data_IF_651080945238
#
_entry.id   IF_651080945238
#
_cell.length_a   1.000
_cell.length_b   1.000
_cell.length_c   1.000
_cell.angle_alpha   90.00
_cell.angle_beta   90.00
_cell.angle_gamma   90.00
#
_symmetry.space_group_name_H-M   'P 1'
#
loop_
_entity.id
_entity.type
_entity.pdbx_description
1 polymer ?
#
# COMPACT_ATOMS: atom_id res chain seq x y z
N UNK A 1 -9.83 -10.53 8.68
CA UNK A 1 -9.19 -9.69 8.12
C UNK A 1 -9.52 -8.75 7.01
N UNK A 2 -9.61 -9.32 5.93
CA UNK A 2 -9.70 -8.59 4.36
C UNK A 2 -11.29 -8.52 4.54
N UNK A 3 -12.32 -9.20 4.87
CA UNK A 3 -13.56 -9.00 5.31
C UNK A 3 -14.05 -7.29 6.12
N UNK A 4 -13.04 -7.05 7.22
CA UNK A 4 -12.90 -5.93 7.97
C UNK A 4 -12.45 -4.25 7.29
N UNK A 5 -11.40 -5.01 5.98
CA UNK A 5 -10.82 -3.79 5.52
C UNK A 5 -11.68 -3.72 4.09
N UNK A 6 -12.53 -4.42 3.68
CA UNK A 6 -13.91 -4.23 2.72
C UNK A 6 -14.81 -3.72 3.50
N UNK A 7 -15.08 -3.92 4.79
CA UNK A 7 -15.70 -3.69 5.30
C UNK A 7 -15.87 -1.72 5.21
N UNK A 8 -14.66 -1.46 6.22
CA UNK A 8 -13.98 0.03 6.24
C UNK A 8 -14.10 0.55 4.87
N UNK A 9 -13.63 -0.03 3.66
CA UNK A 9 -13.35 0.83 2.91
C UNK A 9 -14.85 1.09 2.18
N UNK A 10 -15.58 0.01 2.37
CA UNK A 10 -17.34 0.60 2.12
C UNK A 10 -17.88 1.27 2.68
N UNK A 11 -17.35 1.64 3.71
CA UNK A 11 -17.73 2.22 4.64
C UNK A 11 -17.48 3.69 4.56
N UNK A 12 -16.50 4.05 4.18
CA UNK A 12 -15.48 5.07 3.64
C UNK A 12 -15.74 5.72 2.16
N UNK A 13 -16.47 4.93 1.70
CA UNK A 13 -16.86 5.24 0.44
C UNK A 13 -18.34 5.58 0.37
N UNK A 14 -19.52 4.90 0.96
CA UNK A 14 -20.12 5.52 1.77
C UNK A 14 -20.49 6.84 2.44
N UNK A 15 -19.55 7.06 3.44
CA UNK A 15 -19.57 8.37 4.09
C UNK A 15 -19.10 9.34 2.69
N UNK A 16 -17.90 9.37 1.85
CA UNK A 16 -17.89 10.07 1.05
C UNK A 16 -19.32 10.49 0.09
N UNK A 17 -19.76 9.76 -0.18
CA UNK A 17 -21.15 9.63 -1.26
C UNK A 17 -22.24 10.85 -0.73
N UNK A 18 -22.44 10.17 0.88
CA UNK A 18 -23.54 11.01 2.20
C UNK A 18 -23.12 12.20 2.38
N UNK A 19 -21.64 12.48 2.78
CA UNK A 19 -21.41 13.38 3.18
C UNK A 19 -20.17 14.23 2.83
N UNK A 20 -20.07 14.55 1.29
CA UNK A 20 -18.52 15.07 0.91
C UNK A 20 -18.46 15.98 1.32
N UNK A 21 -16.97 16.08 1.69
CA UNK A 21 -16.03 17.62 2.23
C UNK A 21 -16.16 18.53 0.71
N UNK A 22 -16.40 17.53 0.02
CA UNK A 22 -15.98 18.42 -1.71
C UNK A 22 -16.57 17.88 -2.84
N UNK A 23 -16.97 18.78 -3.68
CA UNK A 23 -17.37 18.82 -5.24
C UNK A 23 -16.28 17.16 -5.82
N UNK A 24 -17.02 16.15 -5.88
CA UNK A 24 -15.97 15.02 -7.05
C UNK A 24 -16.47 15.87 -8.52
N UNK A 25 -15.23 16.24 -9.49
CA UNK A 25 -15.63 16.47 -10.73
C UNK A 25 -15.68 15.23 -11.55
N UNK A 26 -16.41 15.28 -12.65
CA UNK A 26 -16.98 14.46 -13.80
C UNK A 26 -15.24 14.20 -14.76
N UNK A 27 -14.78 12.71 -14.27
CA UNK A 27 -13.65 12.06 -15.26
C UNK A 27 -14.60 11.40 -16.06
N UNK A 28 -13.61 11.31 -17.14
CA UNK A 28 -14.16 10.37 -18.06
C UNK A 28 -13.95 8.88 -17.57
N UNK A 29 -14.21 8.29 -17.73
CA UNK A 29 -14.24 6.77 -17.68
C UNK A 29 -13.39 6.46 -16.27
N UNK A 30 -13.88 7.31 -15.13
CA UNK A 30 -13.46 7.26 -13.97
C UNK A 30 -13.81 5.70 -13.07
N UNK A 31 -14.67 5.30 -13.18
CA UNK A 31 -15.27 3.85 -12.51
C UNK A 31 -14.43 2.63 -13.10
N UNK A 32 -13.78 2.68 -14.16
CA UNK A 32 -13.41 1.80 -14.73
C UNK A 32 -11.83 1.83 -14.77
N UNK A 33 -10.83 2.81 -14.66
CA UNK A 33 -9.72 3.39 -14.29
C UNK A 33 -9.29 3.05 -13.09
N UNK A 34 -10.20 3.67 -11.87
CA UNK A 34 -9.88 3.25 -10.68
C UNK A 34 -10.63 2.08 -9.96
N UNK A 35 -11.43 0.97 -10.58
CA UNK A 35 -11.30 0.02 -10.47
C UNK A 35 -10.42 -1.22 -11.30
N UNK A 36 -9.68 -0.70 -12.34
CA UNK A 36 -8.60 -1.32 -12.65
C UNK A 36 -7.15 -1.00 -12.54
N UNK A 37 -7.03 -0.36 -11.43
CA UNK A 37 -5.78 -0.05 -10.64
C UNK A 37 -6.15 -0.68 -9.43
N UNK A 38 -7.23 -0.61 -8.81
CA UNK A 38 -7.27 -1.21 -7.47
C UNK A 38 -7.23 -2.84 -7.71
N UNK A 39 -7.66 -3.45 -8.72
CA UNK A 39 -7.81 -4.58 -9.00
C UNK A 39 -6.49 -5.13 -9.66
N UNK A 40 -5.78 -4.18 -10.12
CA UNK A 40 -4.11 -4.87 -9.98
C UNK A 40 -3.50 -4.49 -9.05
N UNK A 41 -3.63 -3.85 -8.20
CA UNK A 41 -2.90 -3.49 -7.10
C UNK A 41 -3.34 -4.79 -5.99
N UNK A 42 -4.66 -5.32 -5.78
CA UNK A 42 -4.92 -6.19 -5.18
C UNK A 42 -4.52 -7.86 -6.29
N UNK A 43 -4.52 -7.81 -7.22
CA UNK A 43 -3.17 -8.83 -7.48
C UNK A 43 -1.96 -8.92 -7.42
N UNK A 44 -1.21 -7.50 -7.43
CA UNK A 44 0.37 -7.55 -6.57
C UNK A 44 -0.05 -8.08 -5.52
N UNK A 45 -0.92 -7.84 -4.69
CA UNK A 45 -0.44 -7.84 -2.87
C UNK A 45 -0.99 -9.54 -3.09
N UNK A 46 -1.89 -10.09 -3.73
CA UNK A 46 -1.77 -11.53 -3.66
C UNK A 46 -0.95 -12.14 -4.46
N UNK A 47 -0.15 -12.08 -5.49
CA UNK A 47 1.03 -12.75 -6.04
C UNK A 47 2.08 -12.60 -4.62
N UNK A 48 2.13 -11.48 -4.57
CA UNK A 48 3.31 -10.97 -3.25
C UNK A 48 3.46 -12.29 -1.90
N UNK A 49 2.05 -12.46 -1.30
CA UNK A 49 1.68 -13.64 -0.68
C UNK A 49 1.91 -14.69 -1.28
N UNK A 50 1.95 -14.87 -2.00
CA UNK A 50 2.06 -16.93 -2.82
C UNK A 50 2.88 -16.63 -3.60
N UNK A 51 4.25 -15.85 -3.67
CA UNK A 51 5.92 -15.74 -4.31
C UNK A 51 6.96 -15.24 -3.33
N UNK A 52 7.08 -13.72 -3.51
CA UNK A 52 8.65 -12.74 -2.58
C UNK A 52 7.77 -12.80 -1.44
N UNK A 53 7.31 -13.10 -0.71
CA UNK A 53 6.43 -12.93 0.76
C UNK A 53 7.30 -14.16 1.05
N UNK A 54 6.99 -15.10 0.72
CA UNK A 54 7.14 -16.63 0.88
C UNK A 54 8.61 -16.82 1.43
N UNK A 55 9.00 -16.67 -0.06
CA UNK A 55 10.91 -16.50 -0.09
C UNK A 55 12.23 -15.46 0.81
N UNK A 56 11.20 -14.60 0.92
CA UNK A 56 11.83 -13.41 1.95
C UNK A 56 11.82 -13.86 3.13
N UNK A 57 10.13 -14.35 3.94
CA UNK A 57 10.27 -14.79 4.88
C UNK A 57 11.56 -15.85 5.52
N UNK A 58 12.43 -16.50 4.59
CA UNK A 58 13.20 -17.61 5.16
C UNK A 58 14.76 -16.97 5.39
N UNK A 59 14.90 -15.74 5.38
CA UNK A 59 16.10 -15.31 5.95
C UNK A 59 15.40 -13.82 7.39
N UNK A 60 16.11 -13.49 8.10
CA UNK A 60 15.80 -12.06 8.65
C UNK A 60 16.92 -11.78 9.80
N UNK A 61 17.50 -10.32 9.73
CA UNK A 61 18.45 -9.96 10.39
C UNK A 61 17.95 -9.78 11.97
N UNK A 62 16.70 -9.49 12.43
CA UNK A 62 16.27 -8.53 13.52
C UNK A 62 15.58 -10.12 14.32
N UNK A 63 14.92 -11.01 13.82
CA UNK A 63 14.05 -11.87 14.38
C UNK A 63 12.56 -11.37 14.79
N UNK A 64 12.07 -10.14 15.04
CA UNK A 64 11.24 -9.91 16.15
C UNK A 64 9.85 -10.41 16.42
N UNK A 65 9.04 -11.29 15.09
CA UNK A 65 8.35 -12.58 15.36
C UNK A 65 8.88 -13.44 16.76
N UNK A 66 10.08 -14.08 17.19
CA UNK A 66 10.52 -14.77 17.91
C UNK A 66 10.45 -14.15 19.48
N UNK A 67 10.20 -12.80 19.01
CA UNK A 67 10.59 -12.51 20.62
C UNK A 67 9.30 -11.64 20.96
N UNK A 68 8.40 -11.09 20.01
CA UNK A 68 7.01 -10.09 20.24
C UNK A 68 5.85 -10.80 19.66
N UNK A 69 5.10 -10.27 20.11
CA UNK A 69 3.75 -10.80 19.31
C UNK A 69 2.58 -10.05 18.28
N UNK A 70 2.46 -10.54 17.65
CA UNK A 70 1.98 -10.02 16.00
C UNK A 70 1.84 -8.51 16.44
N UNK A 71 0.88 -7.73 17.01
CA UNK A 71 0.96 -6.65 17.23
C UNK A 71 1.83 -5.97 17.28
N UNK A 72 2.66 -5.74 18.31
CA UNK A 72 3.80 -5.61 18.96
C UNK A 72 4.87 -5.03 17.54
N UNK A 73 5.05 -6.52 17.02
CA UNK A 73 5.86 -6.52 15.85
C UNK A 73 5.08 -5.52 14.27
N UNK A 74 4.00 -5.50 14.61
CA UNK A 74 3.25 -4.65 13.40
C UNK A 74 3.67 -3.24 13.53
N UNK A 75 3.51 -2.91 14.90
CA UNK A 75 3.74 -1.59 15.50
C UNK A 75 5.07 -1.08 15.12
N UNK A 76 5.96 -2.30 14.95
CA UNK A 76 7.15 -1.51 15.15
C UNK A 76 7.55 -1.05 13.57
N UNK A 77 7.12 -2.53 12.83
CA UNK A 77 7.59 -2.15 11.50
C UNK A 77 6.23 -0.93 10.84
N UNK A 78 5.43 -0.39 11.52
CA UNK A 78 4.71 0.42 10.67
C UNK A 78 5.69 1.88 11.24
N UNK A 79 5.94 2.18 12.51
CA UNK A 79 6.50 3.37 12.58
C UNK A 79 7.78 3.68 11.72
N UNK A 80 8.65 2.30 11.85
CA UNK A 80 9.78 2.20 11.17
C UNK A 80 9.47 2.86 9.42
N UNK A 81 8.61 1.83 8.95
CA UNK A 81 7.99 1.91 7.37
C UNK A 81 7.57 3.29 7.11
N UNK A 82 7.06 3.81 8.31
CA UNK A 82 6.55 6.01 7.85
C UNK A 82 7.77 6.53 7.28
N UNK A 83 9.13 6.42 8.35
CA UNK A 83 10.30 7.04 8.37
C UNK A 83 11.29 6.53 6.94
N UNK A 84 10.90 5.19 6.06
CA UNK A 84 11.08 4.58 4.56
C UNK A 84 10.15 5.58 3.63
N UNK A 85 8.92 5.12 3.63
CA UNK A 85 8.36 5.74 2.90
C UNK A 85 8.14 6.99 2.77
N UNK A 86 8.47 8.14 3.83
CA UNK A 86 8.54 9.35 3.37
C UNK A 86 9.54 9.57 2.45
N UNK A 87 10.71 8.95 3.05
CA UNK A 87 12.06 9.02 2.11
C UNK A 87 11.64 8.49 0.20
N UNK A 88 11.32 7.29 0.63
CA UNK A 88 10.84 7.04 -0.61
C UNK A 88 9.89 7.89 -1.63
N UNK A 89 8.23 8.42 -0.82
CA UNK A 89 7.82 9.93 -1.37
C UNK A 89 8.92 11.08 -1.46
N UNK A 90 9.31 11.60 -0.53
CA UNK A 90 10.45 12.31 -1.50
C UNK A 90 11.10 12.33 -2.59
N UNK A 91 12.04 10.93 -2.70
CA UNK A 91 12.54 10.53 -3.97
C UNK A 91 12.13 10.45 -5.06
N UNK A 92 10.51 10.40 -5.35
CA UNK A 92 9.88 9.94 -6.56
C UNK A 92 9.61 11.56 -6.69
N UNK A 93 9.64 12.36 -5.89
CA UNK A 93 9.22 13.82 -6.10
C UNK A 93 9.95 14.79 -6.66
N UNK A 94 11.58 14.14 -6.12
CA UNK A 94 13.00 14.91 -6.48
C UNK A 94 13.20 14.63 -7.66
N UNK A 95 13.23 13.27 -8.38
CA UNK A 95 14.03 12.30 -9.36
C UNK A 95 12.99 12.67 -10.64
N UNK A 96 12.98 13.40 -11.62
CA UNK A 96 12.44 13.67 -12.91
C UNK A 96 11.99 12.53 -13.30
N UNK A 97 12.73 11.07 -13.29
CA UNK A 97 12.61 9.98 -13.91
C UNK A 97 11.70 9.42 -13.24
N UNK A 98 11.61 9.23 -11.84
CA UNK A 98 10.87 8.62 -10.88
C UNK A 98 9.52 9.55 -10.76
N UNK A 99 9.07 10.79 -10.97
CA UNK A 99 7.87 11.17 -11.13
C UNK A 99 7.73 10.87 -12.41
N UNK A 100 8.22 11.02 -13.52
CA UNK A 100 7.60 10.36 -15.16
C UNK A 100 6.97 9.03 -15.16
N UNK A 101 7.93 8.06 -14.57
CA UNK A 101 7.94 6.86 -14.36
C UNK A 101 6.61 6.01 -13.38
N UNK A 102 6.83 6.95 -12.16
CA UNK A 102 5.55 6.22 -11.45
C UNK A 102 5.06 6.93 -10.58
N UNK A 103 5.13 8.21 -10.22
CA UNK A 103 4.77 9.11 -9.47
C UNK A 103 3.44 10.18 -9.85
N UNK A 104 3.95 10.57 -11.18
CA UNK A 104 2.84 11.47 -11.66
C UNK A 104 1.18 11.16 -12.31
N UNK A 105 1.37 9.77 -12.10
CA UNK A 105 -0.28 9.06 -12.38
C UNK A 105 -0.71 9.45 -10.62
N UNK A 106 -0.20 9.11 -10.13
CA UNK A 106 -0.84 9.65 -8.28
C UNK A 106 -1.24 10.97 -8.28
N UNK A 107 -0.57 12.37 -8.89
CA UNK A 107 -0.82 13.45 -8.98
C UNK A 107 -1.85 13.68 -9.79
N UNK A 108 -1.96 13.02 -10.77
CA UNK A 108 -3.04 13.27 -11.84
C UNK A 108 -4.65 13.07 -11.36
N UNK A 109 -4.87 12.51 -10.17
CA UNK A 109 -6.31 12.00 -9.71
C UNK A 109 -6.75 13.79 -9.59
N UNK A 110 -7.63 14.27 -10.26
CA UNK A 110 -8.41 15.36 -10.07
C UNK A 110 -9.92 14.89 -8.94
N UNK A 111 -9.98 13.71 -8.98
CA UNK A 111 -10.84 13.19 -8.16
C UNK A 111 -10.25 12.66 -6.25
N UNK A 112 -11.09 13.83 -5.04
CA UNK A 112 -10.03 13.28 -3.77
C UNK A 112 -11.28 12.46 -2.90
N UNK A 113 -11.12 11.02 -3.29
CA UNK A 113 -11.91 10.13 -2.68
C UNK A 113 -11.11 8.86 -2.21
N UNK A 114 -10.92 7.88 -1.22
CA UNK A 114 -10.59 6.99 -0.85
C UNK A 114 -10.27 6.04 -1.53
N UNK A 115 -10.63 5.79 -2.93
CA UNK A 115 -10.46 4.66 -3.92
C UNK A 115 -8.85 5.59 -4.64
N UNK A 116 -8.80 6.51 -4.52
CA UNK A 116 -7.31 7.64 -5.55
C UNK A 116 -6.18 7.15 -4.77
N UNK A 117 -6.49 7.32 -3.05
CA UNK A 117 -5.12 6.92 -2.24
C UNK A 117 -4.26 5.57 -3.32
N UNK A 118 -4.86 4.86 -3.91
CA UNK A 118 -3.87 3.80 -4.63
C UNK A 118 -4.04 3.99 -6.13
N UNK A 119 -3.94 5.18 -6.40
CA UNK A 119 -4.84 5.38 -7.84
C UNK A 119 -3.06 5.47 -8.42
N UNK A 120 -2.34 4.85 -8.63
CA UNK A 120 -0.80 4.84 -8.74
C UNK A 120 -0.33 4.08 -10.28
N UNK A 121 0.93 4.33 -10.58
CA UNK A 121 1.41 3.05 -11.54
C UNK A 121 1.71 1.75 -11.02
N UNK A 122 1.00 0.44 -12.11
CA UNK A 122 1.29 -0.41 -11.68
C UNK A 122 2.75 -0.83 -11.12
N UNK A 123 4.03 -0.29 -11.92
CA UNK A 123 5.17 -0.53 -11.01
C UNK A 123 5.81 -0.22 -9.70
N UNK A 124 4.66 0.86 -9.74
CA UNK A 124 5.33 1.77 -8.38
C UNK A 124 4.50 0.89 -7.30
N UNK A 125 3.25 0.35 -7.35
CA UNK A 125 2.35 -0.30 -6.74
C UNK A 125 3.57 -1.87 -6.52
N UNK A 126 3.75 -2.65 -7.28
CA UNK A 126 5.03 -3.58 -7.05
C UNK A 126 6.20 -3.71 -6.30
N UNK A 127 6.94 -1.85 -7.00
CA UNK A 127 7.69 -1.78 -6.13
C UNK A 127 8.05 -1.29 -3.96
N UNK A 128 6.53 -0.56 -4.45
CA UNK A 128 6.06 -0.75 -2.69
C UNK A 128 5.87 -1.98 -1.83
N UNK A 129 5.33 -2.55 -2.88
CA UNK A 129 4.91 -3.92 -2.29
C UNK A 129 5.82 -4.87 -1.73
N UNK A 130 6.92 -4.83 -2.40
CA UNK A 130 8.46 -5.42 -2.27
C UNK A 130 9.24 -4.97 -1.39
N UNK A 131 9.15 -3.20 -0.92
CA UNK A 131 9.56 -2.63 -0.46
C UNK A 131 9.16 -2.94 0.90
N UNK A 132 7.72 -2.90 1.16
CA UNK A 132 6.95 -3.49 2.13
C UNK A 132 7.34 -4.94 2.68
N UNK A 133 7.52 -5.46 2.11
CA UNK A 133 8.38 -7.05 2.09
C UNK A 133 9.30 -7.44 2.85
N UNK A 134 10.56 -6.39 2.56
CA UNK A 134 11.82 -6.21 2.72
C UNK A 134 11.89 -6.01 4.18
N UNK A 135 10.62 -5.19 4.42
CA UNK A 135 10.70 -4.34 5.78
C UNK A 135 10.37 -5.33 6.38
N UNK A 136 9.04 -6.18 6.20
CA UNK A 136 8.45 -6.84 7.15
C UNK A 136 9.50 -7.89 7.71
N UNK A 137 9.73 -8.79 6.67
CA UNK A 137 10.46 -10.29 6.23
C UNK A 137 12.05 -10.21 6.49
N UNK A 138 12.56 -9.94 5.55
CA UNK A 138 14.12 -10.03 5.92
C UNK A 138 14.78 -8.99 6.85
N UNK A 139 14.31 -7.76 7.06
CA UNK A 139 14.63 -6.89 7.76
C UNK A 139 14.24 -7.62 9.16
N UNK A 140 12.73 -7.38 9.72
CA UNK A 140 12.21 -7.26 10.74
C UNK A 140 11.75 -7.98 11.28
N UNK A 141 12.03 -10.01 10.19
CA UNK A 141 11.80 -11.02 10.78
C UNK A 141 9.94 -11.41 11.14
N UNK A 142 9.44 -10.64 10.75
CA UNK A 142 7.89 -10.56 11.50
C UNK A 142 7.12 -12.33 10.70
N UNK A 143 6.17 -12.39 12.17
CA UNK A 143 5.12 -13.34 10.98
C UNK A 143 4.26 -12.60 10.24
N UNK A 144 3.79 -13.80 9.70
CA UNK A 144 2.77 -13.45 8.67
C UNK A 144 1.68 -12.51 9.12
N UNK A 145 1.22 -13.13 10.11
CA UNK A 145 0.01 -12.43 10.95
C UNK A 145 0.31 -10.97 11.24
N UNK A 146 1.82 -10.42 11.63
CA UNK A 146 2.05 -9.14 11.99
C UNK A 146 2.33 -8.58 10.29
N UNK A 147 2.36 -9.18 9.46
CA UNK A 147 2.43 -8.68 8.01
C UNK A 147 1.00 -8.56 8.22
N UNK A 148 0.00 -8.74 8.02
CA UNK A 148 -1.04 -8.43 8.13
C UNK A 148 -2.15 -7.62 8.60
N UNK A 149 -1.20 -7.10 9.79
CA UNK A 149 -1.87 -6.30 10.86
C UNK A 149 -0.82 -4.52 10.29
N UNK A 150 0.14 -4.65 9.77
CA UNK A 150 0.97 -3.49 9.44
C UNK A 150 0.49 -3.13 8.23
#
# INVERSE_FOLDING_TARGET
>A
MILLIFGIAAGCILAERLWPAMDLPRVRAWWPRVLLINAIQLGITLLAGQTWNRWLAHWSLFHLGAHLGPLSSALIVYVFSTFVYYWWHRYRHESQFLWRTLHQIHHSARRLEILTSFYKHPVEIWINSLLSSVLVFPLFGCSVEAAGYY
#
